data_IF_338564214980
#
_entry.id   IF_338564214980
#
_cell.length_a   1.000
_cell.length_b   1.000
_cell.length_c   1.000
_cell.angle_alpha   90.00
_cell.angle_beta   90.00
_cell.angle_gamma   90.00
#
_symmetry.space_group_name_H-M   'P 1'
#
loop_
_entity.id
_entity.type
_entity.pdbx_description
1 polymer ?
#
# COMPACT_ATOMS: atom_id res chain seq x y z
N UNK A 1 -50.14 27.57 -53.17
CA UNK A 1 -48.57 28.19 -53.36
C UNK A 1 -47.62 27.55 -52.73
N UNK A 2 -47.09 26.39 -53.18
CA UNK A 2 -46.10 26.11 -51.63
C UNK A 2 -44.52 27.10 -51.33
N UNK A 3 -44.35 27.61 -50.17
CA UNK A 3 -43.69 28.28 -50.26
C UNK A 3 -42.32 26.92 -49.95
N UNK A 4 -41.57 27.55 -50.85
CA UNK A 4 -40.55 27.06 -51.24
C UNK A 4 -39.39 27.33 -49.65
N UNK A 5 -38.82 26.18 -48.74
CA UNK A 5 -38.18 26.55 -48.13
C UNK A 5 -36.88 26.84 -48.33
N UNK A 6 -36.75 28.07 -47.60
CA UNK A 6 -35.01 28.63 -48.04
C UNK A 6 -33.75 27.86 -47.78
N UNK A 7 -33.29 27.38 -48.80
CA UNK A 7 -32.00 26.65 -48.66
C UNK A 7 -31.42 27.06 -47.01
N UNK A 8 -31.01 26.87 -46.52
CA UNK A 8 -30.16 27.41 -45.57
C UNK A 8 -28.45 27.52 -46.24
N UNK A 9 -28.35 28.64 -45.74
CA UNK A 9 -26.73 29.34 -45.38
C UNK A 9 -26.00 28.57 -45.31
N UNK A 10 -24.85 28.04 -45.96
CA UNK A 10 -23.39 26.71 -45.14
C UNK A 10 -23.05 27.38 -43.79
N UNK A 11 -22.90 28.89 -44.02
CA UNK A 11 -22.13 29.66 -42.55
C UNK A 11 -23.46 30.07 -41.57
N UNK A 12 -24.31 30.14 -41.70
CA UNK A 12 -25.61 30.55 -40.72
C UNK A 12 -25.63 30.07 -39.69
N UNK A 13 -25.64 30.52 -38.42
CA UNK A 13 -25.64 29.75 -37.36
C UNK A 13 -26.68 28.91 -36.99
N UNK A 14 -26.61 27.01 -37.00
CA UNK A 14 -27.50 26.32 -37.19
C UNK A 14 -28.74 27.08 -36.01
N UNK A 15 -29.85 26.77 -36.76
CA UNK A 15 -31.33 27.51 -35.62
C UNK A 15 -31.81 26.42 -34.33
N UNK A 16 -30.07 26.14 -33.36
CA UNK A 16 -30.56 25.09 -32.55
C UNK A 16 -29.36 24.82 -32.10
N UNK A 17 -28.31 25.13 -32.73
CA UNK A 17 -26.74 25.13 -31.98
C UNK A 17 -26.34 24.43 -30.67
N UNK A 18 -27.37 25.43 -29.32
CA UNK A 18 -26.82 25.12 -27.99
C UNK A 18 -27.94 23.96 -28.27
N UNK A 19 -28.94 23.37 -28.44
CA UNK A 19 -29.47 21.85 -27.75
C UNK A 19 -28.91 21.34 -28.39
N UNK A 20 -27.98 21.51 -29.71
CA UNK A 20 -27.28 20.15 -30.32
C UNK A 20 -25.74 20.08 -29.12
N UNK A 21 -25.02 21.35 -29.33
CA UNK A 21 -24.13 21.11 -27.79
C UNK A 21 -24.51 20.81 -26.60
N UNK A 22 -25.37 20.93 -26.06
CA UNK A 22 -25.75 20.62 -24.68
C UNK A 22 -26.09 19.05 -24.97
N UNK A 23 -26.45 18.52 -25.90
CA UNK A 23 -26.82 17.17 -26.31
C UNK A 23 -25.74 16.19 -26.60
N UNK A 24 -24.61 16.90 -27.20
CA UNK A 24 -23.34 16.43 -27.63
C UNK A 24 -22.34 16.30 -26.12
N UNK A 25 -22.69 17.54 -25.33
CA UNK A 25 -21.54 17.79 -23.55
C UNK A 25 -22.58 16.36 -22.79
N UNK A 26 -23.83 16.22 -23.00
CA UNK A 26 -24.67 15.25 -22.09
C UNK A 26 -23.76 13.88 -22.99
N UNK A 27 -23.81 13.94 -23.90
CA UNK A 27 -23.34 12.50 -24.60
C UNK A 27 -21.42 11.95 -24.26
N UNK A 28 -21.37 12.92 -24.29
CA UNK A 28 -19.51 13.16 -23.65
C UNK A 28 -19.27 12.77 -22.12
N UNK A 29 -20.27 13.38 -21.06
CA UNK A 29 -20.45 13.10 -19.66
C UNK A 29 -20.36 11.89 -19.62
N UNK A 30 -21.68 11.11 -20.36
CA UNK A 30 -21.76 9.81 -19.94
C UNK A 30 -20.76 9.03 -20.79
N UNK A 31 -20.36 8.90 -21.46
CA UNK A 31 -18.79 8.20 -22.60
C UNK A 31 -17.51 8.41 -21.48
N UNK A 32 -17.68 9.68 -20.51
CA UNK A 32 -16.39 10.22 -19.87
C UNK A 32 -16.77 9.28 -18.48
N UNK A 33 -17.64 8.64 -18.48
CA UNK A 33 -18.00 8.44 -16.97
C UNK A 33 -18.58 9.45 -15.53
N UNK A 34 -18.51 10.43 -16.21
CA UNK A 34 -19.03 11.98 -15.32
C UNK A 34 -20.40 11.96 -15.34
N UNK A 35 -21.17 11.19 -15.59
CA UNK A 35 -23.10 11.16 -15.59
C UNK A 35 -23.22 11.03 -14.43
N UNK A 36 -23.00 10.27 -13.70
CA UNK A 36 -23.10 9.70 -12.48
C UNK A 36 -22.39 10.56 -11.59
N UNK A 37 -22.88 11.03 -10.23
CA UNK A 37 -22.38 11.65 -9.38
C UNK A 37 -22.02 10.82 -8.26
N UNK A 38 -21.32 10.75 -7.51
CA UNK A 38 -20.93 9.66 -6.49
C UNK A 38 -21.50 9.79 -5.07
N UNK A 39 -22.67 8.47 -4.97
CA UNK A 39 -23.22 9.46 -3.98
C UNK A 39 -22.61 9.03 -2.31
N UNK A 40 -23.51 9.59 -1.44
CA UNK A 40 -22.26 9.30 -0.18
C UNK A 40 -22.62 7.75 0.12
N UNK A 41 -23.17 6.76 -0.04
CA UNK A 41 -22.95 5.32 -0.72
C UNK A 41 -21.96 4.57 -1.16
N UNK A 42 -22.12 5.20 -2.28
CA UNK A 42 -20.65 4.59 -3.65
C UNK A 42 -19.36 5.04 -2.69
N UNK A 43 -19.18 5.79 -2.21
CA UNK A 43 -18.48 6.69 -1.46
C UNK A 43 -17.54 5.43 0.20
N UNK A 44 -18.83 5.44 0.97
CA UNK A 44 -18.54 4.23 1.97
C UNK A 44 -18.28 3.32 1.40
N UNK A 45 -18.73 2.58 0.31
CA UNK A 45 -18.57 1.36 -0.04
C UNK A 45 -16.93 1.19 -0.07
N UNK A 46 -16.66 2.06 -1.48
CA UNK A 46 -15.17 2.06 -1.78
C UNK A 46 -14.14 2.31 -0.24
N UNK A 47 -14.46 3.22 0.42
CA UNK A 47 -13.90 3.36 1.96
C UNK A 47 -13.73 2.20 2.63
N UNK A 48 -15.10 1.51 2.86
CA UNK A 48 -15.27 0.12 2.88
C UNK A 48 -14.10 -1.00 2.54
N UNK A 49 -14.50 -0.97 1.57
CA UNK A 49 -13.19 -2.49 0.69
C UNK A 49 -11.92 -1.65 0.90
N UNK A 50 -11.52 -0.56 0.65
CA UNK A 50 -10.06 -0.04 1.05
C UNK A 50 -9.39 -0.55 2.08
N UNK A 51 -10.38 -0.45 3.31
CA UNK A 51 -10.04 -0.70 4.45
C UNK A 51 -9.71 -2.35 4.43
N UNK A 52 -10.69 -3.10 3.94
CA UNK A 52 -10.64 -4.51 4.16
C UNK A 52 -9.12 -4.71 3.63
N UNK A 53 -9.35 -4.22 2.11
CA UNK A 53 -7.75 -4.68 1.71
C UNK A 53 -6.39 -4.47 2.41
N UNK A 54 -6.68 -2.92 3.01
CA UNK A 54 -5.34 -2.89 3.42
C UNK A 54 -5.04 -3.80 4.92
N UNK A 55 -6.03 -4.44 5.60
CA UNK A 55 -6.27 -5.24 6.63
C UNK A 55 -6.07 -6.75 6.02
N UNK A 56 -6.12 -7.20 4.82
CA UNK A 56 -5.44 -7.97 4.57
C UNK A 56 -4.50 -8.42 3.91
N UNK A 57 -4.05 -7.71 3.10
CA UNK A 57 -2.89 -7.14 2.99
C UNK A 57 -1.93 -7.45 4.21
N UNK A 58 -1.95 -6.43 4.84
CA UNK A 58 -1.20 -6.61 6.56
C UNK A 58 -1.16 -7.84 6.88
N UNK A 59 -2.26 -8.51 7.01
CA UNK A 59 -2.43 -10.09 7.59
C UNK A 59 -1.69 -11.03 6.86
N UNK A 60 -1.66 -10.72 5.07
CA UNK A 60 -1.27 -11.66 4.42
C UNK A 60 0.64 -11.54 4.39
N UNK A 61 1.14 -9.95 4.30
CA UNK A 61 2.33 -9.72 4.48
C UNK A 61 3.36 -10.70 5.82
N UNK A 62 2.49 -10.43 6.56
CA UNK A 62 3.76 -11.70 7.73
C UNK A 62 3.48 -12.81 7.45
N UNK A 63 2.39 -13.76 6.77
CA UNK A 63 2.47 -14.87 6.28
C UNK A 63 3.30 -15.27 5.34
N UNK A 64 3.63 -14.06 4.16
CA UNK A 64 4.26 -14.87 2.99
C UNK A 64 6.05 -14.56 3.78
N UNK A 65 6.24 -13.96 4.85
CA UNK A 65 7.48 -14.06 5.36
C UNK A 65 7.96 -15.49 5.87
N UNK A 66 6.42 -16.31 6.58
CA UNK A 66 7.02 -17.41 6.97
C UNK A 66 6.66 -18.81 5.94
N UNK A 67 5.58 -18.24 4.87
CA UNK A 67 5.62 -19.13 4.05
C UNK A 67 7.44 -19.52 2.82
N UNK A 68 8.05 -18.54 3.01
CA UNK A 68 9.27 -18.66 2.68
C UNK A 68 10.36 -19.48 2.81
N UNK A 69 10.25 -20.38 4.60
CA UNK A 69 10.84 -20.93 5.59
C UNK A 69 10.23 -22.15 5.48
N UNK A 70 9.19 -22.64 5.26
CA UNK A 70 8.10 -23.75 5.18
C UNK A 70 9.00 -25.20 4.39
N UNK A 71 10.18 -25.09 3.48
CA UNK A 71 10.29 -25.76 2.26
C UNK A 71 12.10 -25.63 1.95
N UNK A 72 13.08 -25.00 2.95
CA UNK A 72 14.10 -25.21 2.93
C UNK A 72 14.80 -25.74 3.95
N UNK A 73 15.77 -26.71 4.08
CA UNK A 73 16.33 -27.47 5.14
C UNK A 73 17.09 -26.56 5.20
N UNK A 74 17.35 -25.45 6.01
CA UNK A 74 17.94 -24.50 6.66
C UNK A 74 18.07 -24.88 7.77
N UNK A 75 19.44 -25.24 7.92
CA UNK A 75 20.08 -25.42 8.74
C UNK A 75 19.49 -24.70 10.28
N UNK A 76 18.59 -25.61 11.32
CA UNK A 76 17.93 -25.25 12.12
C UNK A 76 19.08 -24.05 13.26
N UNK A 77 20.14 -24.22 13.55
CA UNK A 77 20.91 -23.59 13.29
C UNK A 77 21.70 -22.30 12.96
N UNK A 78 21.42 -22.25 11.44
CA UNK A 78 21.52 -21.04 10.98
C UNK A 78 20.49 -19.83 11.60
N UNK A 79 18.96 -20.36 11.40
CA UNK A 79 17.91 -19.45 11.46
C UNK A 79 18.15 -19.32 12.98
N UNK A 80 18.41 -20.15 13.88
CA UNK A 80 18.68 -19.40 15.03
C UNK A 80 20.09 -18.64 15.46
N UNK A 81 20.91 -18.39 14.81
CA UNK A 81 21.30 -17.57 14.69
C UNK A 81 21.60 -16.06 14.18
N UNK A 82 20.55 -16.12 13.44
CA UNK A 82 20.29 -14.81 12.42
C UNK A 82 19.23 -14.12 13.39
N UNK A 83 17.94 -15.46 14.04
CA UNK A 83 17.12 -14.58 15.20
C UNK A 83 17.94 -14.44 16.28
N UNK A 84 19.29 -14.74 16.75
CA UNK A 84 19.73 -13.83 17.92
C UNK A 84 20.35 -12.62 17.52
N UNK A 85 20.75 -12.25 16.45
CA UNK A 85 21.44 -11.09 15.73
C UNK A 85 20.44 -10.14 15.52
N UNK A 86 18.80 -10.71 14.98
CA UNK A 86 18.10 -9.41 15.28
C UNK A 86 17.59 -8.99 15.83
N UNK A 87 17.77 -9.92 17.14
CA UNK A 87 16.76 -9.72 18.43
C UNK A 87 17.68 -9.29 19.66
N UNK A 88 19.03 -9.31 20.00
CA UNK A 88 19.77 -9.28 20.83
C UNK A 88 19.09 -9.58 22.28
N UNK A 89 18.69 -8.22 22.43
CA UNK A 89 17.79 -7.55 23.70
C UNK A 89 16.68 -9.16 24.15
N UNK A 90 16.29 -10.28 23.32
CA UNK A 90 15.68 -11.77 23.11
C UNK A 90 16.58 -12.56 23.98
N UNK A 91 18.02 -12.57 23.63
CA UNK A 91 18.57 -13.76 23.73
C UNK A 91 19.36 -13.67 24.99
N UNK A 92 19.61 -14.52 25.75
CA UNK A 92 20.31 -14.76 26.99
C UNK A 92 21.59 -15.20 27.09
N UNK A 93 22.30 -14.00 27.38
CA UNK A 93 23.80 -14.34 27.39
C UNK A 93 24.69 -15.66 28.17
N UNK A 94 25.17 -16.07 27.19
CA UNK A 94 26.09 -17.36 27.83
C UNK A 94 26.85 -16.90 29.53
N UNK A 95 27.03 -18.05 30.30
CA UNK A 95 28.22 -18.15 31.47
C UNK A 95 29.55 -17.61 30.77
N UNK A 96 30.23 -18.18 29.48
CA UNK A 96 31.66 -18.08 28.98
C UNK A 96 31.30 -16.54 28.63
N UNK A 97 30.29 -15.82 28.30
CA UNK A 97 30.49 -14.34 27.16
C UNK A 97 30.18 -13.47 28.85
N UNK A 98 29.47 -14.26 29.69
CA UNK A 98 29.50 -12.75 30.82
C UNK A 98 30.52 -12.57 31.36
N UNK A 99 31.83 -13.89 31.68
CA UNK A 99 33.06 -13.85 32.16
C UNK A 99 34.03 -12.49 31.34
N UNK A 100 33.62 -12.78 29.91
CA UNK A 100 34.64 -11.70 29.47
C UNK A 100 33.93 -10.21 29.51
N UNK A 101 33.21 -9.97 30.19
CA UNK A 101 32.30 -8.86 30.59
C UNK A 101 32.86 -8.46 31.96
N UNK A 102 33.09 -9.18 32.58
CA UNK A 102 34.01 -9.26 33.91
C UNK A 102 34.84 -8.45 34.19
N UNK A 103 35.13 -7.35 34.36
CA UNK A 103 37.01 -7.25 34.56
C UNK A 103 38.07 -8.05 35.15
N UNK A 104 38.89 -7.88 35.14
CA UNK A 104 39.98 -8.57 35.63
C UNK A 104 40.14 -8.54 37.29
N UNK A 105 40.18 -9.32 38.02
CA UNK A 105 40.25 -8.41 39.15
C UNK A 105 41.56 -8.19 39.86
N UNK A 106 41.51 -7.06 40.07
CA UNK A 106 42.94 -6.08 40.38
C UNK A 106 43.55 -6.53 41.76
N UNK A 107 45.03 -7.43 41.03
CA UNK A 107 45.46 -7.47 42.43
C UNK A 107 45.92 -6.90 42.90
N UNK A 108 46.09 -7.24 44.01
CA UNK A 108 46.71 -6.43 45.69
C UNK A 108 48.08 -5.47 45.34
N UNK A 109 47.97 -4.67 45.64
CA UNK A 109 49.84 -4.29 45.46
C UNK A 109 50.71 -4.79 46.07
N UNK A 110 51.77 -5.32 45.06
CA UNK A 110 52.91 -5.73 46.02
C UNK A 110 53.08 -4.86 46.90
N UNK A 111 53.34 -5.00 48.40
CA UNK A 111 54.19 -4.30 49.51
C UNK A 111 55.28 -4.56 49.22
N UNK A 112 56.08 -3.62 48.32
CA UNK A 112 57.87 -3.21 48.29
C UNK A 112 58.41 -3.85 49.34
N UNK A 113 59.48 -4.78 49.45
CA UNK A 113 60.01 -5.57 50.46
C UNK A 113 61.92 -4.78 49.98
#
# INVERSE_FOLDING_TARGET
GGAARPSPKPWAPLADSEVYLAALERRLMRIKGLSQEVTSKDMLHTLSQAKKECWDRFLQEKFEAECYVEGHEADESTLEHLKRWLQPDKVAISSEEVQCLIPPEEEPPAAEQ
#
